data_IF_818628947159
#
_entry.id   IF_818628947159
#
_cell.length_a   1.000
_cell.length_b   1.000
_cell.length_c   1.000
_cell.angle_alpha   90.00
_cell.angle_beta   90.00
_cell.angle_gamma   90.00
#
_symmetry.space_group_name_H-M   'P 1'
#
loop_
_entity.id
_entity.type
_entity.pdbx_description
1 polymer ?
#
# COMPACT_ATOMS: atom_id res chain seq x y z
N UNK A 1 6.88 10.88 -21.68
CA UNK A 1 6.70 10.12 -20.33
C UNK A 1 8.20 9.47 -20.40
N UNK A 2 9.01 9.92 -19.78
CA UNK A 2 10.58 9.23 -20.10
C UNK A 2 10.62 7.96 -19.59
N UNK A 3 11.80 7.09 -19.92
CA UNK A 3 11.92 5.98 -20.00
C UNK A 3 12.04 5.57 -18.93
N UNK A 4 12.63 6.03 -18.01
CA UNK A 4 13.10 6.00 -16.54
C UNK A 4 12.09 6.00 -15.41
N UNK A 5 11.03 6.96 -15.74
CA UNK A 5 9.55 7.28 -15.46
C UNK A 5 8.49 6.14 -15.45
N UNK A 6 8.81 5.40 -16.74
CA UNK A 6 7.95 4.27 -17.44
C UNK A 6 7.89 2.69 -16.33
N UNK A 7 9.83 2.41 -16.40
CA UNK A 7 10.35 1.83 -15.04
C UNK A 7 10.01 1.95 -14.01
N UNK A 8 10.07 2.96 -13.20
CA UNK A 8 9.98 3.38 -11.92
C UNK A 8 8.68 3.45 -11.51
N UNK A 9 7.34 3.27 -12.68
CA UNK A 9 6.45 3.12 -12.26
C UNK A 9 5.58 2.26 -12.31
N UNK A 10 7.02 0.86 -13.00
CA UNK A 10 6.33 0.01 -13.36
C UNK A 10 6.78 -1.35 -12.48
N UNK A 11 7.43 -1.08 -11.63
CA UNK A 11 8.99 -1.28 -10.13
C UNK A 11 7.63 -1.17 -8.98
N UNK A 12 7.32 0.38 -9.32
CA UNK A 12 6.26 0.72 -7.92
C UNK A 12 5.08 -0.17 -8.03
N UNK A 13 4.48 -0.30 -8.83
CA UNK A 13 3.57 -1.12 -9.38
C UNK A 13 3.64 -2.75 -8.66
N UNK A 14 4.40 -3.31 -9.30
CA UNK A 14 5.08 -4.86 -9.08
C UNK A 14 5.32 -4.73 -7.62
N UNK A 15 5.53 -3.80 -6.63
CA UNK A 15 5.56 -3.86 -5.30
C UNK A 15 4.38 -3.37 -4.77
N UNK A 16 3.32 -2.72 -5.06
CA UNK A 16 1.99 -2.64 -4.35
C UNK A 16 1.03 -3.27 -5.19
N UNK A 17 1.30 -3.92 -6.30
CA UNK A 17 0.53 -4.84 -6.43
C UNK A 17 0.65 -6.35 -6.04
N UNK A 18 1.94 -7.14 -6.44
CA UNK A 18 2.38 -8.35 -6.17
C UNK A 18 2.32 -8.50 -4.65
N UNK A 19 3.36 -7.88 -3.81
CA UNK A 19 3.12 -7.97 -2.51
C UNK A 19 1.82 -8.22 -1.54
N UNK A 20 0.87 -6.82 -1.63
CA UNK A 20 -0.35 -7.43 -1.51
C UNK A 20 -1.14 -8.39 -1.66
N UNK A 21 -0.96 -8.90 -2.71
CA UNK A 21 -1.60 -9.52 -3.50
C UNK A 21 -0.90 -11.21 -3.33
N UNK A 22 -0.21 -11.34 -2.98
CA UNK A 22 0.57 -12.92 -2.61
C UNK A 22 -0.11 -12.90 -1.17
N UNK A 23 0.42 -12.01 -0.25
CA UNK A 23 -0.45 -11.97 1.15
C UNK A 23 -2.12 -12.11 1.14
N UNK A 24 -2.72 -11.71 0.47
CA UNK A 24 -4.07 -12.15 0.61
C UNK A 24 -4.58 -13.01 0.03
N UNK A 25 -3.77 -14.29 -1.20
CA UNK A 25 -3.95 -15.08 -1.06
C UNK A 25 -3.64 -15.81 -0.37
N UNK A 26 -2.38 -15.82 0.31
CA UNK A 26 -2.32 -16.92 1.56
C UNK A 26 -3.36 -16.54 2.32
N UNK A 27 -3.74 -15.36 2.84
CA UNK A 27 -4.83 -15.34 4.21
C UNK A 27 -6.16 -15.84 3.44
N UNK A 28 -6.43 -16.09 2.32
CA UNK A 28 -7.59 -16.32 1.62
C UNK A 28 -8.04 -18.19 1.96
N UNK A 29 -6.40 -18.56 2.51
CA UNK A 29 -6.49 -20.37 2.54
C UNK A 29 -6.72 -20.97 4.21
N UNK A 30 -6.30 -19.47 4.72
CA UNK A 30 -6.86 -19.78 6.04
C UNK A 30 -8.11 -19.21 6.62
N UNK A 31 -8.82 -18.40 5.99
CA UNK A 31 -9.84 -17.81 6.60
C UNK A 31 -10.56 -17.60 7.71
N UNK A 32 -10.91 -18.75 7.99
CA UNK A 32 -11.72 -19.05 9.87
C UNK A 32 -10.62 -18.81 10.56
N UNK A 33 -9.69 -19.45 10.79
CA UNK A 33 -8.54 -19.15 11.85
C UNK A 33 -8.23 -17.83 11.75
N UNK A 34 -7.68 -17.11 10.51
CA UNK A 34 -7.18 -16.11 10.48
C UNK A 34 -7.65 -14.97 11.24
N UNK A 35 -9.28 -14.74 10.67
CA UNK A 35 -9.91 -13.80 11.51
C UNK A 35 -9.98 -14.33 13.35
N UNK A 36 -10.40 -15.41 13.55
CA UNK A 36 -10.70 -15.87 14.71
C UNK A 36 -9.07 -14.99 15.25
N UNK A 37 -7.53 -15.08 14.97
CA UNK A 37 -6.35 -14.58 15.58
C UNK A 37 -6.33 -13.59 15.66
N UNK A 38 -6.60 -12.57 14.57
CA UNK A 38 -6.59 -11.14 14.57
C UNK A 38 -7.94 -10.85 15.72
N UNK A 39 -9.06 -11.49 15.90
CA UNK A 39 -9.63 -11.05 17.08
C UNK A 39 -9.33 -11.74 18.32
N UNK A 40 -8.45 -12.00 18.77
CA UNK A 40 -7.84 -12.38 19.82
C UNK A 40 -6.72 -11.53 20.39
N UNK A 41 -5.90 -10.57 19.00
CA UNK A 41 -4.58 -9.71 19.18
C UNK A 41 -5.22 -7.95 18.56
N UNK A 42 -6.86 -7.83 19.24
CA UNK A 42 -7.43 -6.75 18.67
C UNK A 42 -6.88 -5.12 19.01
N UNK A 43 -5.85 -4.72 20.17
CA UNK A 43 -5.15 -3.94 19.64
C UNK A 43 -4.83 -3.37 18.89
N UNK A 44 -3.45 -4.80 18.58
CA UNK A 44 -2.48 -4.59 17.79
C UNK A 44 -3.36 -4.37 16.55
N UNK A 45 -4.22 -5.47 16.02
CA UNK A 45 -4.81 -5.40 14.67
C UNK A 45 -5.60 -3.80 14.27
N UNK A 46 -6.41 -3.55 15.13
CA UNK A 46 -7.06 -2.18 15.20
C UNK A 46 -5.82 -1.14 14.68
N UNK A 47 -4.54 -1.09 15.65
CA UNK A 47 -3.15 -0.15 14.83
C UNK A 47 -3.16 -0.24 13.87
N UNK A 48 -3.03 -1.43 13.44
CA UNK A 48 -2.81 -2.01 11.81
C UNK A 48 -3.94 -1.54 10.87
N UNK A 49 -5.30 -1.89 11.17
CA UNK A 49 -6.16 -0.89 10.38
C UNK A 49 -6.50 0.70 10.44
N UNK A 50 -5.46 1.06 11.43
CA UNK A 50 -5.86 2.54 11.65
C UNK A 50 -4.57 3.36 10.58
N UNK A 51 -3.29 2.99 10.11
CA UNK A 51 -2.01 2.59 9.61
C UNK A 51 -2.86 2.37 8.28
N UNK A 52 -3.42 0.95 7.68
CA UNK A 52 -3.74 1.28 6.39
C UNK A 52 -4.88 2.06 6.22
N UNK A 53 -5.51 2.44 7.06
CA UNK A 53 -6.71 3.57 6.38
C UNK A 53 -6.03 5.24 6.35
N UNK A 54 -5.07 5.57 6.97
CA UNK A 54 -3.89 6.52 6.89
C UNK A 54 -3.23 6.63 5.10
N UNK A 55 -2.90 5.29 5.06
CA UNK A 55 -2.01 4.93 4.06
C UNK A 55 -3.16 5.13 2.56
N UNK A 56 -4.54 4.60 2.65
CA UNK A 56 -5.38 4.41 1.82
C UNK A 56 -5.70 6.09 1.49
N UNK A 57 -5.65 7.01 2.44
CA UNK A 57 -5.85 8.50 1.90
C UNK A 57 -5.04 9.08 1.26
N UNK A 58 -3.25 8.69 1.83
CA UNK A 58 -2.30 9.14 1.00
C UNK A 58 -2.35 8.36 -0.04
N UNK A 59 -3.04 7.52 -0.87
CA UNK A 59 -2.87 6.70 -1.78
C UNK A 59 -3.87 7.63 -2.81
N UNK A 60 -5.34 7.97 -2.21
CA UNK A 60 -6.39 8.66 -2.56
C UNK A 60 -5.79 10.32 -3.33
N UNK A 61 -4.90 10.86 -2.04
CA UNK A 61 -4.01 12.32 -2.61
C UNK A 61 -3.12 12.16 -3.61
N UNK A 62 -2.09 10.95 -3.92
CA UNK A 62 -1.01 10.82 -4.83
C UNK A 62 -2.02 10.76 -6.21
N UNK A 63 -2.96 9.90 -6.35
CA UNK A 63 -4.25 9.96 -7.35
C UNK A 63 -4.54 10.93 -8.10
N UNK A 64 -5.09 11.82 -7.00
CA UNK A 64 -5.44 13.32 -7.46
C UNK A 64 -4.19 13.91 -8.04
N UNK A 65 -3.07 14.25 -7.22
CA UNK A 65 -2.15 14.20 -7.76
C UNK A 65 -1.29 14.10 -9.15
N UNK A 66 -1.61 12.87 -9.51
CA UNK A 66 -1.05 12.05 -10.61
C UNK A 66 -2.39 13.03 -11.73
N UNK A 67 -3.28 13.11 -11.50
CA UNK A 67 -4.67 13.25 -12.60
C UNK A 67 -4.46 14.74 -12.55
N UNK A 68 -4.03 15.63 -11.74
CA UNK A 68 -3.90 17.06 -12.15
C UNK A 68 -2.83 17.23 -13.31
N UNK A 69 -1.68 16.29 -12.69
CA UNK A 69 -0.62 16.23 -13.40
C UNK A 69 -0.52 16.30 -14.90
N UNK A 70 -1.59 15.28 -15.16
CA UNK A 70 -2.09 15.12 -16.36
C UNK A 70 -2.53 16.02 -17.48
N UNK A 71 -3.50 17.12 -16.31
CA UNK A 71 -3.90 18.32 -17.13
C UNK A 71 -3.55 19.43 -17.17
N UNK A 72 -2.30 19.66 -16.09
CA UNK A 72 -2.15 21.08 -16.33
C UNK A 72 -0.24 20.88 -16.41
N UNK A 73 0.20 19.78 -16.41
CA UNK A 73 2.00 19.24 -16.90
C UNK A 73 2.97 20.36 -15.88
N UNK A 74 2.33 20.12 -14.35
CA UNK A 74 3.21 20.85 -13.48
C UNK A 74 4.44 20.17 -13.35
N UNK A 75 5.75 20.55 -13.21
CA UNK A 75 6.76 19.47 -13.17
C UNK A 75 6.83 19.54 -11.43
N UNK A 76 6.50 20.04 -10.65
CA UNK A 76 6.73 20.01 -9.14
C UNK A 76 5.49 18.59 -8.72
N UNK A 77 4.22 18.47 -9.29
CA UNK A 77 3.52 17.68 -9.12
C UNK A 77 3.91 16.01 -9.50
N UNK A 78 4.54 15.96 -10.30
CA UNK A 78 4.96 14.96 -10.26
C UNK A 78 6.15 14.57 -9.22
N UNK A 79 7.44 14.91 -8.79
CA UNK A 79 8.07 15.13 -7.80
C UNK A 79 7.45 14.68 -6.68
N UNK A 80 6.31 15.39 -5.72
CA UNK A 80 5.66 15.24 -5.19
C UNK A 80 4.57 14.22 -4.88
N UNK A 81 4.30 13.66 -6.11
CA UNK A 81 3.51 11.82 -6.70
C UNK A 81 4.62 11.02 -6.47
N UNK A 82 6.24 11.36 -6.43
CA UNK A 82 7.09 10.27 -6.71
C UNK A 82 7.35 10.04 -5.01
N UNK A 83 7.26 11.06 -4.35
CA UNK A 83 7.62 11.17 -2.73
C UNK A 83 6.92 10.31 -2.11
N UNK A 84 5.01 10.76 -2.09
CA UNK A 84 3.85 10.41 -1.85
C UNK A 84 3.78 8.61 -1.85
N UNK A 85 3.82 8.18 -3.31
CA UNK A 85 4.21 7.10 -3.67
C UNK A 85 5.17 5.98 -3.00
N UNK A 86 6.67 6.70 -2.95
CA UNK A 86 7.59 6.00 -1.66
C UNK A 86 7.23 6.04 -0.22
N UNK A 87 6.66 7.00 -0.17
CA UNK A 87 6.34 6.77 1.49
C UNK A 87 4.78 5.97 2.06
N UNK A 88 3.70 5.85 0.69
CA UNK A 88 3.13 4.61 0.65
C UNK A 88 3.36 3.26 1.04
N UNK A 89 4.83 3.12 -0.03
CA UNK A 89 4.71 2.00 -0.07
C UNK A 89 5.46 1.25 0.72
N UNK A 90 6.48 1.89 1.60
CA UNK A 90 6.37 1.94 3.02
C UNK A 90 5.75 1.42 3.93
N UNK A 91 4.77 2.47 4.20
CA UNK A 91 3.08 2.05 4.87
C UNK A 91 2.70 1.02 4.50
N UNK A 92 2.66 0.57 3.07
CA UNK A 92 1.73 -0.60 3.00
C UNK A 92 2.65 -1.81 3.28
N UNK A 93 3.89 -2.04 2.75
CA UNK A 93 4.49 -2.99 3.11
C UNK A 93 4.88 -3.53 4.80
N UNK A 94 4.87 -2.29 5.49
CA UNK A 94 4.92 -2.26 7.28
C UNK A 94 3.12 -3.17 7.43
N UNK A 95 2.24 -2.19 6.90
CA UNK A 95 0.94 -3.04 7.54
C UNK A 95 0.91 -4.40 6.95
N UNK A 96 1.09 -4.85 5.94
CA UNK A 96 1.20 -6.32 5.03
C UNK A 96 1.87 -7.32 6.03
N UNK A 97 2.93 -6.80 6.06
CA UNK A 97 4.14 -7.55 7.11
C UNK A 97 3.28 -7.65 8.51
N UNK A 98 2.63 -6.92 9.11
CA UNK A 98 2.04 -7.18 10.72
C UNK A 98 1.19 -7.80 10.59
N UNK A 99 0.32 -7.86 9.18
CA UNK A 99 -0.64 -8.55 9.38
C UNK A 99 -0.31 -10.03 9.09
N UNK A 100 0.95 -10.62 7.98
CA UNK A 100 1.00 -11.69 7.85
C UNK A 100 1.77 -12.19 9.77
N UNK A 101 2.58 -11.50 9.84
CA UNK A 101 2.72 -12.23 11.59
C UNK A 101 1.76 -12.34 12.33
N UNK A 102 0.62 -11.47 12.52
CA UNK A 102 -0.66 -11.64 13.34
C UNK A 102 -1.37 -13.20 12.87
N UNK A 103 -1.18 -13.71 11.49
CA UNK A 103 -2.03 -14.45 11.28
C UNK A 103 -1.11 -15.76 11.25
N UNK A 104 0.17 -15.79 10.84
CA UNK A 104 1.16 -16.96 11.08
C UNK A 104 1.20 -17.79 12.91
N UNK A 105 1.39 -16.68 13.66
CA UNK A 105 1.54 -17.20 15.03
C UNK A 105 -0.65 -17.87 15.36
#
# INVERSE_FOLDING_TARGET
MNIYNAIFNILLFGILFFFPLMIFLNLRKYKTAALGRLFTNKSQTIKVFQIFAVAMILYSCAVFINIVDDFYDIPVLNNLYIIISVILTFLLIYVFYKLYWMVKL
#
